data_IF_249684916186
#
_entry.id   IF_249684916186
#
_cell.length_a   1.000
_cell.length_b   1.000
_cell.length_c   1.000
_cell.angle_alpha   90.00
_cell.angle_beta   90.00
_cell.angle_gamma   90.00
#
_symmetry.space_group_name_H-M   'P 1'
#
loop_
_entity.id
_entity.type
_entity.pdbx_description
1 polymer ?
#
# COMPACT_ATOMS: atom_id res chain seq x y z
N UNK A 1 -28.48 68.28 -17.94
CA UNK A 1 -29.70 66.29 -18.23
C UNK A 1 -28.40 65.09 -16.77
N UNK A 2 -28.87 64.83 -15.80
CA UNK A 2 -28.35 64.45 -14.86
C UNK A 2 -29.64 63.18 -14.68
N UNK A 3 -29.38 62.02 -14.35
CA UNK A 3 -28.33 60.83 -14.31
C UNK A 3 -29.41 59.77 -14.38
N UNK A 4 -28.46 58.29 -14.63
CA UNK A 4 -29.16 56.98 -14.75
C UNK A 4 -27.44 56.06 -14.09
N UNK A 5 -27.97 56.04 -12.79
CA UNK A 5 -27.17 55.28 -11.71
C UNK A 5 -27.77 54.10 -11.80
N UNK A 6 -26.85 53.10 -12.47
CA UNK A 6 -27.02 51.58 -12.30
C UNK A 6 -27.08 51.37 -11.26
N UNK A 7 -27.81 50.62 -10.33
CA UNK A 7 -27.84 50.05 -9.01
C UNK A 7 -27.37 48.78 -9.50
N UNK A 8 -26.31 49.00 -8.12
CA UNK A 8 -25.72 47.33 -8.12
C UNK A 8 -26.89 46.14 -7.61
N UNK A 9 -27.06 44.99 -8.93
CA UNK A 9 -27.76 43.79 -8.45
C UNK A 9 -27.37 43.42 -6.94
N UNK A 10 -28.88 42.40 -6.91
CA UNK A 10 -28.82 41.69 -5.62
C UNK A 10 -27.60 40.74 -5.60
N UNK A 11 -26.86 40.73 -4.70
CA UNK A 11 -25.87 39.37 -4.36
C UNK A 11 -26.65 38.84 -3.13
N UNK A 12 -27.27 37.58 -3.26
CA UNK A 12 -27.74 36.39 -2.32
C UNK A 12 -26.25 36.59 -0.84
N UNK A 13 -26.62 37.34 -0.20
CA UNK A 13 -25.76 36.79 1.04
C UNK A 13 -26.11 35.64 1.72
N UNK A 14 -25.38 34.84 1.30
CA UNK A 14 -25.66 33.25 2.45
C UNK A 14 -24.65 32.00 1.71
N UNK A 15 -23.74 31.91 1.18
CA UNK A 15 -22.98 31.05 1.08
C UNK A 15 -21.83 30.53 2.12
N UNK A 16 -22.29 30.14 2.99
CA UNK A 16 -20.83 29.61 3.58
C UNK A 16 -20.05 29.14 3.16
N UNK A 17 -18.72 29.44 3.46
CA UNK A 17 -17.78 29.52 2.83
C UNK A 17 -16.84 28.16 3.14
N UNK A 18 -17.46 27.28 2.75
CA UNK A 18 -16.26 25.69 3.58
C UNK A 18 -15.41 26.14 3.84
N UNK A 19 -14.69 25.59 4.87
CA UNK A 19 -13.82 25.85 6.06
C UNK A 19 -12.98 24.56 5.39
N UNK A 20 -11.64 25.32 5.02
CA UNK A 20 -10.74 24.71 4.68
C UNK A 20 -10.23 23.21 5.97
N UNK A 21 -10.19 21.77 5.68
CA UNK A 21 -9.70 21.14 6.66
C UNK A 21 -8.68 20.88 7.64
N UNK A 22 -8.85 21.80 8.50
CA UNK A 22 -7.67 21.76 9.50
C UNK A 22 -8.65 22.38 10.69
N UNK A 23 -8.81 20.70 11.38
CA UNK A 23 -8.97 20.44 12.84
C UNK A 23 -8.67 18.67 13.14
N UNK A 24 -7.56 18.65 12.97
CA UNK A 24 -6.88 17.35 13.60
C UNK A 24 -6.79 17.87 15.29
N UNK A 25 -7.14 18.40 15.77
CA UNK A 25 -6.60 18.53 17.43
C UNK A 25 -6.84 17.08 17.82
N UNK A 26 -5.69 16.86 18.03
CA UNK A 26 -5.42 15.66 18.96
C UNK A 26 -6.04 16.12 20.19
N UNK A 27 -6.54 14.98 21.36
CA UNK A 27 -6.98 15.13 22.39
C UNK A 27 -5.76 14.38 23.15
N UNK A 28 -4.51 15.19 23.90
CA UNK A 28 -4.02 14.83 24.69
C UNK A 28 -4.71 15.05 25.81
N UNK A 29 -4.33 13.99 27.03
CA UNK A 29 -4.54 14.12 28.06
C UNK A 29 -6.45 13.46 28.53
N UNK A 30 -6.53 12.49 28.89
CA UNK A 30 -7.54 12.16 29.60
C UNK A 30 -6.92 10.68 29.60
N UNK A 31 -5.90 10.44 30.47
CA UNK A 31 -5.86 8.98 31.09
C UNK A 31 -7.28 8.99 32.36
N UNK A 32 -7.90 8.17 32.19
CA UNK A 32 -9.89 7.88 32.73
C UNK A 32 -9.30 6.69 33.48
N UNK A 33 -8.81 6.34 34.23
CA UNK A 33 -8.58 5.26 35.63
C UNK A 33 -9.64 3.86 35.08
N UNK A 34 -8.81 3.12 35.13
CA UNK A 34 -9.53 1.66 34.77
C UNK A 34 -10.09 1.29 36.25
N UNK A 35 -10.87 1.64 36.84
CA UNK A 35 -11.41 1.02 38.13
C UNK A 35 -12.13 -0.64 37.40
N UNK A 36 -11.41 -1.80 37.95
CA UNK A 36 -12.17 -2.62 37.30
C UNK A 36 -13.45 -3.06 38.26
N UNK A 37 -14.42 -3.23 37.22
CA UNK A 37 -15.95 -3.09 37.44
C UNK A 37 -15.56 -5.28 38.00
N UNK A 38 -16.05 -4.89 39.72
CA UNK A 38 -16.74 -6.84 39.73
C UNK A 38 -17.52 -7.34 39.31
N UNK A 39 -17.38 -8.59 38.63
CA UNK A 39 -18.11 -9.55 37.73
C UNK A 39 -19.49 -9.60 38.24
N UNK A 40 -20.21 -9.25 38.46
CA UNK A 40 -21.69 -9.72 38.38
C UNK A 40 -21.97 -10.09 37.34
N UNK A 41 -22.82 -11.32 37.34
CA UNK A 41 -23.14 -11.42 35.81
C UNK A 41 -24.32 -10.58 35.19
N UNK A 42 -24.01 -10.51 33.20
CA UNK A 42 -24.40 -10.43 32.93
C UNK A 42 -25.11 -11.61 32.32
N UNK A 43 -26.81 -12.13 32.09
CA UNK A 43 -27.40 -12.60 31.18
C UNK A 43 -27.43 -11.88 29.76
N UNK A 44 -27.94 -12.73 28.35
CA UNK A 44 -28.36 -12.47 27.54
C UNK A 44 -27.22 -11.65 26.52
N UNK A 45 -26.14 -12.27 25.60
CA UNK A 45 -24.88 -11.17 24.77
C UNK A 45 -24.76 -12.22 23.84
N UNK A 46 -25.73 -12.62 22.97
CA UNK A 46 -25.16 -13.47 21.78
C UNK A 46 -23.85 -13.38 20.76
N UNK A 47 -22.91 -13.92 21.27
CA UNK A 47 -21.58 -14.14 20.50
C UNK A 47 -21.13 -15.80 20.77
N UNK A 48 -21.44 -16.42 20.04
CA UNK A 48 -21.36 -18.21 20.23
C UNK A 48 -20.28 -18.64 19.31
N UNK A 49 -19.14 -18.69 19.95
CA UNK A 49 -17.98 -18.70 19.40
C UNK A 49 -17.85 -20.16 18.97
N UNK A 50 -18.84 -21.00 19.02
CA UNK A 50 -18.72 -22.96 19.38
C UNK A 50 -18.93 -23.24 17.74
N UNK A 51 -19.96 -22.44 16.99
CA UNK A 51 -20.96 -23.06 15.64
C UNK A 51 -20.11 -22.89 14.82
N UNK A 52 -18.94 -23.68 14.36
CA UNK A 52 -18.27 -23.83 13.20
C UNK A 52 -16.79 -24.84 13.84
N UNK A 53 -17.39 -26.52 14.47
CA UNK A 53 -16.88 -27.36 14.18
C UNK A 53 -16.97 -28.04 12.93
N UNK A 54 -16.54 -27.78 12.21
CA UNK A 54 -16.31 -28.45 10.55
C UNK A 54 -14.52 -27.65 10.49
N UNK A 55 -13.83 -28.90 11.17
CA UNK A 55 -12.45 -28.74 10.43
C UNK A 55 -12.87 -30.19 9.64
N UNK A 56 -12.68 -29.13 8.62
CA UNK A 56 -11.95 -29.91 7.50
C UNK A 56 -11.17 -30.10 7.25
N UNK A 57 -10.00 -31.52 8.10
CA UNK A 57 -9.22 -31.94 7.68
C UNK A 57 -8.04 -31.24 6.52
N UNK A 58 -8.15 -30.20 6.52
CA UNK A 58 -6.67 -29.79 5.46
C UNK A 58 -5.58 -30.58 5.98
N UNK A 59 -5.59 -31.89 5.57
CA UNK A 59 -3.91 -32.39 5.51
C UNK A 59 -3.00 -31.31 5.03
N UNK A 60 -2.48 -31.15 6.04
CA UNK A 60 -1.31 -30.37 6.02
C UNK A 60 -0.13 -31.45 5.77
N UNK A 61 -0.46 -31.31 4.19
CA UNK A 61 0.98 -32.54 3.03
C UNK A 61 1.37 -31.21 1.91
N UNK A 62 1.49 -29.96 2.75
CA UNK A 62 2.81 -29.73 2.09
C UNK A 62 3.71 -28.17 3.18
N UNK A 63 5.02 -28.40 3.38
CA UNK A 63 5.54 -27.27 4.16
C UNK A 63 5.55 -25.73 3.75
N UNK A 64 4.62 -25.64 4.59
CA UNK A 64 3.89 -24.23 4.02
C UNK A 64 5.37 -23.63 4.35
N UNK A 65 5.41 -22.46 3.89
CA UNK A 65 6.63 -21.85 4.39
C UNK A 65 6.23 -20.81 5.53
N UNK A 66 7.29 -20.53 6.50
CA UNK A 66 6.55 -20.05 7.92
C UNK A 66 6.59 -18.50 7.46
N UNK A 67 5.90 -17.67 8.13
CA UNK A 67 5.45 -16.63 8.03
C UNK A 67 6.49 -15.38 7.33
N UNK A 68 7.23 -15.68 8.07
CA UNK A 68 8.45 -15.14 8.21
C UNK A 68 9.45 -15.04 7.14
N UNK A 69 9.34 -16.85 6.64
CA UNK A 69 10.48 -16.31 5.13
C UNK A 69 9.41 -15.53 4.35
N UNK A 70 8.28 -15.39 3.91
CA UNK A 70 7.46 -15.00 2.95
C UNK A 70 7.78 -13.43 2.67
N UNK A 71 8.47 -13.05 4.22
CA UNK A 71 7.97 -11.74 4.57
C UNK A 71 9.48 -11.46 3.97
N UNK A 72 10.73 -12.23 4.11
CA UNK A 72 11.89 -12.46 4.01
C UNK A 72 11.74 -12.13 2.11
N UNK A 73 11.41 -13.42 1.53
CA UNK A 73 11.41 -13.07 -0.06
C UNK A 73 10.16 -11.71 -0.37
N UNK A 74 9.61 -11.11 -0.07
CA UNK A 74 8.76 -10.08 -0.61
C UNK A 74 9.64 -8.82 -0.62
N UNK A 75 10.43 -9.13 0.41
CA UNK A 75 11.38 -7.61 0.64
C UNK A 75 12.86 -7.95 -0.36
N UNK A 76 13.60 -9.17 -0.37
CA UNK A 76 14.20 -9.81 -1.32
C UNK A 76 13.57 -9.02 -3.08
N UNK A 77 12.91 -9.57 -3.77
CA UNK A 77 12.14 -9.40 -4.55
C UNK A 77 12.02 -7.90 -4.75
N UNK A 78 11.46 -7.03 -3.41
CA UNK A 78 11.10 -5.56 -3.74
C UNK A 78 12.73 -4.73 -3.79
N UNK A 79 13.79 -5.44 -2.87
CA UNK A 79 14.88 -4.86 -3.79
C UNK A 79 15.23 -5.14 -4.80
N UNK A 80 15.06 -6.51 -5.42
CA UNK A 80 15.45 -6.74 -6.77
C UNK A 80 14.63 -5.43 -7.85
N UNK A 81 13.50 -5.46 -7.65
CA UNK A 81 13.28 -4.35 -8.41
C UNK A 81 13.34 -3.00 -8.10
N UNK A 82 13.40 -2.50 -7.11
CA UNK A 82 14.39 -1.04 -6.54
C UNK A 82 16.07 -1.33 -7.45
N UNK A 83 17.14 -2.44 -7.52
CA UNK A 83 18.28 -2.52 -8.23
C UNK A 83 17.52 -2.49 -9.72
N UNK A 84 16.60 -3.55 -10.49
CA UNK A 84 16.45 -3.24 -11.65
C UNK A 84 15.78 -1.48 -12.30
N UNK A 85 15.08 -0.63 -11.48
CA UNK A 85 14.60 0.53 -11.50
C UNK A 85 15.97 1.31 -11.73
N UNK A 86 16.84 1.17 -11.08
CA UNK A 86 18.31 2.16 -10.82
C UNK A 86 19.33 1.35 -12.16
N UNK A 87 19.36 0.02 -12.84
CA UNK A 87 20.25 0.03 -13.88
C UNK A 87 20.31 0.87 -14.52
N UNK A 88 21.85 0.83 -15.54
CA UNK A 88 22.15 1.35 -16.60
C UNK A 88 21.05 1.14 -17.38
N UNK A 89 21.32 1.34 -18.95
CA UNK A 89 20.56 0.73 -20.06
C UNK A 89 21.02 -0.34 -20.76
N UNK A 90 22.46 -0.83 -20.40
CA UNK A 90 23.20 -1.72 -20.58
C UNK A 90 23.15 -2.99 -20.01
N UNK A 91 22.93 -2.76 -18.56
CA UNK A 91 22.58 -3.84 -17.67
C UNK A 91 21.20 -4.00 -17.91
N UNK A 92 20.30 -3.24 -18.28
CA UNK A 92 18.74 -3.62 -18.03
C UNK A 92 18.68 -4.89 -19.45
N UNK A 93 19.43 -4.70 -20.56
CA UNK A 93 19.27 -5.36 -21.38
C UNK A 93 19.93 -6.71 -21.11
N UNK A 94 21.36 -6.80 -20.51
CA UNK A 94 21.40 -8.31 -19.94
C UNK A 94 20.07 -8.92 -19.23
N UNK A 95 19.77 -8.62 -18.14
CA UNK A 95 18.55 -8.15 -17.23
C UNK A 95 16.83 -8.87 -17.90
N UNK A 96 17.34 -8.20 -19.15
CA UNK A 96 16.22 -8.24 -19.72
C UNK A 96 16.16 -9.53 -20.60
N UNK A 97 16.91 -10.64 -20.88
CA UNK A 97 17.17 -11.97 -21.10
C UNK A 97 16.14 -12.87 -20.10
N UNK A 98 15.97 -12.67 -18.83
CA UNK A 98 15.72 -13.13 -17.98
C UNK A 98 14.17 -12.88 -17.10
N UNK A 99 13.60 -11.53 -18.16
CA UNK A 99 12.49 -10.49 -17.42
C UNK A 99 11.58 -10.87 -18.35
N UNK A 100 10.15 -11.04 -18.00
CA UNK A 100 9.35 -11.30 -18.93
C UNK A 100 9.13 -9.46 -19.18
N UNK A 101 8.58 -9.51 -20.89
CA UNK A 101 8.45 -8.32 -21.38
C UNK A 101 7.32 -7.06 -20.92
N UNK A 102 6.51 -7.41 -19.71
CA UNK A 102 5.81 -6.95 -19.38
C UNK A 102 6.45 -6.23 -18.23
N UNK A 103 7.55 -7.09 -17.27
CA UNK A 103 8.24 -6.30 -16.25
C UNK A 103 8.72 -5.07 -16.82
N UNK A 104 9.49 -5.24 -18.00
CA UNK A 104 10.64 -4.65 -18.50
C UNK A 104 10.30 -3.56 -18.90
N UNK A 105 8.79 -3.38 -19.72
CA UNK A 105 8.05 -2.01 -19.69
C UNK A 105 7.74 -1.28 -18.38
N UNK A 106 7.48 -2.05 -17.43
CA UNK A 106 6.94 -1.45 -16.16
C UNK A 106 8.44 -0.58 -15.72
N UNK A 107 9.42 -1.64 -15.17
CA UNK A 107 10.63 -0.84 -15.43
C UNK A 107 11.39 0.30 -15.74
N UNK A 108 11.40 0.25 -17.61
CA UNK A 108 10.97 1.31 -18.48
C UNK A 108 10.19 2.37 -18.24
N UNK A 109 9.08 2.12 -17.66
CA UNK A 109 8.36 3.45 -17.05
C UNK A 109 8.68 3.52 -15.63
N UNK A 110 8.98 2.77 -14.91
CA UNK A 110 9.90 3.39 -13.40
C UNK A 110 11.48 4.26 -13.84
N UNK A 111 11.86 4.19 -14.74
CA UNK A 111 13.03 4.37 -14.96
C UNK A 111 12.74 5.74 -15.72
N UNK A 112 11.60 6.23 -15.98
CA UNK A 112 11.59 7.80 -16.38
C UNK A 112 11.30 8.43 -15.17
N UNK A 113 10.89 8.05 -13.79
CA UNK A 113 10.34 8.81 -12.90
C UNK A 113 11.79 9.25 -12.00
N UNK A 114 11.40 10.52 -11.11
CA UNK A 114 12.17 10.06 -10.01
C UNK A 114 12.28 9.51 -8.86
N UNK A 115 13.50 8.92 -8.14
CA UNK A 115 13.58 8.28 -6.94
C UNK A 115 12.85 8.42 -6.35
N UNK A 116 12.60 9.72 -5.72
CA UNK A 116 11.46 10.54 -4.67
C UNK A 116 10.23 10.20 -5.44
N UNK A 117 9.74 9.86 -6.43
CA UNK A 117 8.83 9.95 -6.80
C UNK A 117 7.45 8.52 -6.07
N UNK A 118 6.14 8.82 -5.74
CA UNK A 118 5.75 7.77 -5.18
C UNK A 118 5.12 6.68 -6.30
N UNK A 119 4.63 7.06 -7.40
CA UNK A 119 4.57 6.81 -8.60
C UNK A 119 5.52 5.68 -9.10
N UNK A 120 6.66 6.31 -8.91
CA UNK A 120 7.84 4.99 -8.69
C UNK A 120 7.76 3.88 -8.07
N UNK A 121 7.42 4.34 -6.73
CA UNK A 121 7.63 3.29 -5.76
C UNK A 121 6.56 2.21 -5.94
N UNK A 122 5.16 3.14 -6.30
CA UNK A 122 4.12 2.03 -6.39
C UNK A 122 4.41 1.06 -7.91
N UNK A 123 5.32 1.68 -8.74
CA UNK A 123 5.57 0.78 -10.11
C UNK A 123 6.73 -0.38 -9.54
N UNK A 124 7.63 0.19 -8.64
CA UNK A 124 8.26 -1.02 -8.19
C UNK A 124 7.71 -2.41 -7.16
N UNK A 125 6.71 -1.77 -6.38
CA UNK A 125 5.70 -2.72 -5.73
C UNK A 125 4.78 -3.35 -6.85
N UNK A 126 4.64 -3.32 -8.16
CA UNK A 126 3.84 -3.82 -9.01
C UNK A 126 4.97 -4.91 -9.54
N UNK A 127 6.62 -4.42 -9.72
CA UNK A 127 7.15 -5.62 -10.28
C UNK A 127 7.59 -6.50 -9.54
N UNK A 128 7.65 -6.21 -8.17
CA UNK A 128 8.33 -7.26 -7.17
C UNK A 128 6.80 -8.20 -6.94
N UNK A 129 5.66 -7.87 -7.51
CA UNK A 129 4.66 -8.76 -7.38
C UNK A 129 4.82 -9.61 -8.53
N UNK A 130 5.25 -8.79 -9.69
CA UNK A 130 4.99 -10.30 -10.57
C UNK A 130 6.39 -10.77 -11.11
N UNK A 131 7.32 -10.31 -10.67
CA UNK A 131 8.74 -11.09 -9.78
C UNK A 131 8.05 -12.46 -8.90
N UNK A 132 7.18 -12.18 -7.66
CA UNK A 132 7.38 -13.16 -7.14
C UNK A 132 5.75 -14.02 -8.01
N UNK A 133 5.52 -13.78 -8.53
CA UNK A 133 4.43 -14.48 -9.10
C UNK A 133 4.70 -15.79 -10.62
N UNK A 134 5.26 -14.90 -11.23
CA UNK A 134 6.43 -15.77 -12.36
C UNK A 134 7.69 -16.57 -11.37
N UNK A 135 8.15 -16.61 -10.02
CA UNK A 135 8.78 -17.14 -9.79
C UNK A 135 9.97 -17.01 -10.26
N UNK A 136 10.69 -15.95 -10.24
CA UNK A 136 11.56 -15.34 -11.47
C UNK A 136 12.70 -15.69 -10.34
N UNK A 137 13.82 -16.06 -10.68
CA UNK A 137 15.17 -16.34 -9.75
C UNK A 137 15.83 -15.31 -9.48
N UNK A 138 15.92 -14.42 -8.09
CA UNK A 138 16.34 -13.27 -7.67
C UNK A 138 17.75 -13.47 -8.39
N UNK A 139 18.39 -14.47 -7.50
CA UNK A 139 20.13 -14.55 -7.52
C UNK A 139 20.41 -14.68 -8.86
N UNK A 140 20.05 -15.04 -10.06
CA UNK A 140 20.34 -14.96 -11.23
C UNK A 140 20.55 -13.57 -11.89
N UNK A 141 18.85 -13.00 -11.97
CA UNK A 141 18.96 -11.09 -11.65
C UNK A 141 19.56 -10.84 -11.43
N UNK A 142 20.09 -10.79 -10.11
CA UNK A 142 21.10 -9.90 -9.55
C UNK A 142 22.52 -10.58 -9.64
N UNK A 143 22.75 -11.54 -10.25
CA UNK A 143 24.42 -11.84 -10.34
C UNK A 143 24.95 -11.46 -11.72
N UNK A 144 23.80 -11.01 -12.81
CA UNK A 144 24.26 -10.78 -14.07
C UNK A 144 24.18 -8.63 -13.80
N UNK A 145 24.01 -8.33 -12.78
CA UNK A 145 24.02 -6.90 -12.67
C UNK A 145 25.51 -6.34 -11.50
N UNK A 146 26.43 -7.40 -11.77
CA UNK A 146 27.73 -7.28 -11.12
C UNK A 146 28.85 -6.50 -12.16
#
# INVERSE_FOLDING_TARGET
>A
MKPFSLHPAWTPRGVPRARPWSNWVRPRDTIASFARPKRGAPEGGLFDFSSAREAESFSSSSAAESKSARKRQAKEYFRCAEKLTSLGKGQLRQAAEHLDDEVLELVKLAQRLPYKNQGRKRLEQTIAKMLRETKADVDVILGDIR
#
